data_IF_130634678585
#
_entry.id   IF_130634678585
#
_cell.length_a   1.000
_cell.length_b   1.000
_cell.length_c   1.000
_cell.angle_alpha   90.00
_cell.angle_beta   90.00
_cell.angle_gamma   90.00
#
_symmetry.space_group_name_H-M   'P 1'
#
loop_
_entity.id
_entity.type
_entity.pdbx_description
1 polymer ?
#
# COMPACT_ATOMS: atom_id res chain seq x y z
N UNK A 1 -9.10 -31.88 38.58
CA UNK A 1 -8.72 -30.67 37.82
C UNK A 1 -8.38 -30.80 36.71
N UNK A 2 -8.28 -30.73 35.67
CA UNK A 2 -8.25 -31.01 34.17
C UNK A 2 -6.83 -30.14 33.91
N UNK A 3 -5.74 -30.38 33.68
CA UNK A 3 -4.88 -29.43 32.88
C UNK A 3 -5.44 -28.71 31.94
N UNK A 4 -5.94 -27.40 31.62
CA UNK A 4 -6.00 -26.83 30.03
C UNK A 4 -5.28 -27.00 29.02
N UNK A 5 -5.61 -27.69 27.85
CA UNK A 5 -4.71 -27.67 26.98
C UNK A 5 -4.70 -26.48 26.20
N UNK A 6 -3.22 -26.62 26.80
CA UNK A 6 -2.53 -25.27 25.59
C UNK A 6 -2.62 -25.62 24.20
N UNK A 7 -3.74 -24.42 23.23
CA UNK A 7 -3.90 -24.54 22.17
C UNK A 7 -2.85 -23.94 21.62
N UNK A 8 -1.82 -25.25 21.08
CA UNK A 8 -0.57 -25.07 20.48
C UNK A 8 -1.24 -24.10 19.34
N UNK A 9 -1.45 -22.98 18.68
CA UNK A 9 -1.37 -21.89 17.86
C UNK A 9 -0.12 -22.96 16.73
N UNK A 10 -1.16 -23.26 15.05
CA UNK A 10 -0.06 -23.81 14.41
C UNK A 10 1.15 -22.54 14.07
N UNK A 11 2.95 -23.30 14.78
CA UNK A 11 3.43 -22.08 14.09
C UNK A 11 3.36 -21.90 12.65
N UNK A 12 2.91 -20.85 12.22
CA UNK A 12 2.86 -20.29 11.04
C UNK A 12 4.36 -20.08 10.22
N UNK A 13 4.34 -20.68 9.46
CA UNK A 13 5.47 -20.83 8.82
C UNK A 13 5.78 -19.25 7.76
N UNK A 14 7.13 -19.02 8.48
CA UNK A 14 7.32 -17.83 7.73
C UNK A 14 7.62 -18.18 6.36
N UNK A 15 7.53 -17.32 5.28
CA UNK A 15 7.33 -17.54 3.81
C UNK A 15 9.00 -17.72 3.14
N UNK A 16 8.95 -18.58 3.01
CA UNK A 16 10.29 -19.23 2.03
C UNK A 16 10.50 -18.20 0.75
N UNK A 17 11.63 -17.16 1.10
CA UNK A 17 11.79 -16.41 -0.28
C UNK A 17 12.49 -17.15 -1.41
N UNK A 18 12.31 -16.14 -2.49
CA UNK A 18 12.79 -17.37 -3.36
C UNK A 18 14.35 -17.00 -4.26
N UNK A 19 15.03 -18.08 -3.69
CA UNK A 19 16.62 -17.94 -4.01
C UNK A 19 16.44 -18.34 -5.47
N UNK A 20 17.58 -17.75 -6.36
CA UNK A 20 18.72 -16.80 -5.57
C UNK A 20 17.84 -15.65 -5.31
N UNK A 21 18.82 -14.86 -4.29
CA UNK A 21 18.08 -13.07 -3.64
C UNK A 21 18.32 -12.36 -5.43
N UNK A 22 17.28 -11.57 -5.85
CA UNK A 22 17.26 -10.82 -6.72
C UNK A 22 18.22 -9.65 -7.00
N UNK A 23 19.05 -9.83 -8.36
CA UNK A 23 20.34 -8.61 -8.41
C UNK A 23 19.64 -7.68 -8.21
N UNK A 24 18.63 -7.28 -8.79
CA UNK A 24 18.30 -5.63 -8.44
C UNK A 24 17.01 -6.03 -8.35
N UNK A 25 16.53 -4.63 -7.51
CA UNK A 25 15.10 -4.27 -7.06
C UNK A 25 14.17 -4.08 -8.34
N UNK A 26 13.03 -4.52 -8.43
CA UNK A 26 11.96 -4.69 -8.90
C UNK A 26 11.24 -3.45 -9.29
N UNK A 27 11.11 -2.69 -10.09
CA UNK A 27 11.02 -1.48 -10.33
C UNK A 27 9.71 -1.61 -11.62
N UNK A 28 8.60 -0.73 -11.56
CA UNK A 28 7.05 -1.15 -11.69
C UNK A 28 6.73 -0.01 -12.06
N UNK A 29 5.75 0.65 -13.31
CA UNK A 29 5.73 -0.45 -14.25
C UNK A 29 7.16 -0.13 -14.96
N UNK A 30 7.57 -1.45 -15.35
CA UNK A 30 8.66 -1.66 -16.25
C UNK A 30 9.23 -0.29 -17.18
N UNK A 31 8.36 0.46 -17.61
CA UNK A 31 8.69 1.41 -18.41
C UNK A 31 6.95 2.58 -18.49
N UNK A 32 8.15 3.60 -18.77
CA UNK A 32 7.21 5.07 -18.20
C UNK A 32 7.72 5.66 -17.33
N UNK A 33 7.19 6.87 -16.49
CA UNK A 33 7.22 7.35 -15.40
C UNK A 33 6.40 6.82 -14.12
N UNK A 34 6.38 7.00 -12.65
CA UNK A 34 5.71 6.93 -11.25
C UNK A 34 6.62 5.68 -11.10
N UNK A 35 7.40 4.83 -11.22
CA UNK A 35 7.85 3.65 -10.69
C UNK A 35 7.89 3.92 -9.45
N UNK A 36 7.31 2.27 -9.10
CA UNK A 36 7.23 1.71 -7.59
C UNK A 36 8.55 0.44 -7.51
N UNK A 37 9.09 1.05 -6.65
CA UNK A 37 10.49 -0.03 -6.11
C UNK A 37 9.74 -0.92 -5.03
N UNK A 38 10.18 -2.12 -5.39
CA UNK A 38 9.93 -3.29 -4.74
C UNK A 38 11.54 -3.97 -4.59
N UNK A 39 11.57 -4.06 -3.22
CA UNK A 39 12.88 -4.47 -2.96
C UNK A 39 12.53 -6.16 -2.40
N UNK A 40 13.91 -7.12 -2.51
CA UNK A 40 13.29 -8.82 -2.31
C UNK A 40 13.41 -9.21 -0.83
N UNK A 41 13.34 -7.92 0.17
CA UNK A 41 13.28 -8.01 1.85
C UNK A 41 11.90 -8.09 1.66
N UNK A 42 11.18 -6.91 0.71
CA UNK A 42 9.53 -6.72 0.75
C UNK A 42 8.68 -8.18 0.72
N UNK A 43 9.49 -9.05 -0.19
CA UNK A 43 8.80 -10.19 -0.16
C UNK A 43 8.55 -10.62 1.28
N UNK A 44 9.16 -10.82 1.88
CA UNK A 44 8.63 -11.21 3.18
C UNK A 44 7.67 -10.85 4.26
N UNK A 45 6.91 -9.34 3.84
CA UNK A 45 5.49 -9.07 3.79
C UNK A 45 4.54 -9.66 3.36
N UNK A 46 4.84 -10.28 2.10
CA UNK A 46 3.56 -11.39 1.88
C UNK A 46 3.43 -12.62 2.44
N UNK A 47 4.26 -12.78 3.52
CA UNK A 47 4.23 -13.95 4.32
C UNK A 47 2.39 -14.11 5.37
N UNK A 48 2.05 -15.59 5.63
CA UNK A 48 1.04 -15.17 6.50
C UNK A 48 1.35 -14.71 7.74
N UNK A 49 0.15 -13.67 8.01
CA UNK A 49 0.38 -12.92 9.42
C UNK A 49 1.06 -12.06 9.38
N UNK A 50 1.80 -11.50 8.15
CA UNK A 50 2.64 -10.23 8.37
C UNK A 50 1.86 -9.13 7.06
N UNK A 51 2.02 -8.15 8.33
CA UNK A 51 1.44 -6.75 7.73
C UNK A 51 2.18 -6.35 6.17
N UNK A 52 0.89 -5.85 4.98
CA UNK A 52 1.70 -5.46 3.49
C UNK A 52 2.61 -4.11 4.59
N UNK A 53 3.87 -3.76 3.73
CA UNK A 53 4.55 -2.36 3.89
C UNK A 53 4.13 -1.68 2.94
N UNK A 54 4.18 -0.21 2.74
CA UNK A 54 3.91 0.73 1.93
C UNK A 54 4.88 0.90 0.52
N UNK A 55 5.61 -0.08 0.23
CA UNK A 55 6.34 -0.53 -0.92
C UNK A 55 5.54 -1.24 -1.75
N UNK A 56 5.19 -2.54 -1.26
CA UNK A 56 4.12 -3.38 -1.57
C UNK A 56 2.84 -3.08 -1.91
N UNK A 57 2.61 -2.25 -1.23
CA UNK A 57 0.68 -1.39 -1.57
C UNK A 57 0.87 -0.53 -2.46
N UNK A 58 1.88 0.15 -2.33
CA UNK A 58 1.54 1.46 -3.90
C UNK A 58 2.61 0.88 -4.82
N UNK A 59 3.27 -0.24 -5.18
CA UNK A 59 3.60 -1.30 -6.37
C UNK A 59 1.91 -1.41 -6.79
N UNK A 60 1.27 -2.34 -5.74
CA UNK A 60 0.34 -2.94 -6.05
C UNK A 60 -1.47 -1.64 -6.75
N UNK A 61 -1.42 -1.02 -6.03
CA UNK A 61 -1.94 0.10 -6.12
C UNK A 61 -1.44 0.39 -7.87
N UNK A 62 -0.30 0.79 -8.16
CA UNK A 62 0.19 1.21 -9.64
C UNK A 62 0.01 -0.17 -10.37
N UNK A 63 -0.10 -1.05 -10.35
CA UNK A 63 -0.12 -2.48 -10.92
C UNK A 63 -1.81 -2.29 -11.45
N UNK A 64 -2.41 -1.50 -10.32
CA UNK A 64 -3.72 -1.80 -10.56
C UNK A 64 -4.45 -0.59 -11.68
N UNK A 65 -3.48 0.71 -11.74
CA UNK A 65 -3.68 2.04 -12.34
C UNK A 65 -3.41 1.30 -13.54
N UNK A 66 -1.87 0.83 -13.97
CA UNK A 66 -1.69 0.28 -14.74
C UNK A 66 -2.64 -0.66 -16.16
N UNK A 67 -3.58 -1.76 -15.28
CA UNK A 67 -3.74 -3.16 -15.77
C UNK A 67 -5.29 -2.43 -15.56
N UNK A 68 -6.01 -1.07 -15.43
CA UNK A 68 -7.05 -0.31 -15.95
C UNK A 68 -6.86 0.53 -16.96
N UNK A 69 -5.82 1.32 -17.28
CA UNK A 69 -6.04 1.91 -18.46
C UNK A 69 -5.46 1.25 -19.46
N UNK A 70 -4.94 -0.02 -19.04
CA UNK A 70 -4.86 -1.13 -20.84
C UNK A 70 -6.54 -1.38 -21.13
N UNK A 71 -7.36 -1.86 -19.58
CA UNK A 71 -8.51 -2.64 -20.12
C UNK A 71 -9.87 -1.33 -20.22
N UNK A 72 -9.65 -0.47 -19.67
CA UNK A 72 -10.24 0.22 -20.07
C UNK A 72 -10.05 2.14 -20.03
N UNK A 73 -9.49 2.83 -20.60
CA UNK A 73 -8.65 4.11 -20.68
C UNK A 73 -9.53 5.28 -20.33
N UNK A 74 -10.83 5.04 -21.02
CA UNK A 74 -11.83 6.05 -20.16
C UNK A 74 -12.21 6.13 -18.49
N UNK A 75 -12.28 5.26 -18.07
CA UNK A 75 -12.43 4.98 -16.60
C UNK A 75 -11.17 5.09 -15.81
N UNK A 76 -10.12 4.91 -16.28
CA UNK A 76 -8.72 5.37 -16.01
C UNK A 76 -8.54 6.51 -16.25
N UNK A 77 -9.36 7.41 -17.03
CA UNK A 77 -8.71 8.72 -17.13
C UNK A 77 -9.90 9.56 -15.46
N UNK A 78 -10.95 9.00 -15.38
CA UNK A 78 -11.37 9.07 -14.32
C UNK A 78 -11.91 8.85 -13.41
N UNK A 79 -10.40 8.03 -12.90
CA UNK A 79 -9.94 7.35 -11.75
C UNK A 79 -8.64 7.89 -11.50
N UNK A 80 -8.55 8.47 -10.02
CA UNK A 80 -7.06 8.88 -9.51
C UNK A 80 -7.08 8.26 -8.17
N UNK A 81 -5.39 7.67 -8.16
CA UNK A 81 -4.74 6.63 -7.35
C UNK A 81 -3.97 7.98 -6.56
N UNK A 82 -3.82 7.93 -5.03
CA UNK A 82 -3.08 8.12 -3.89
C UNK A 82 -2.42 7.32 -3.45
N UNK A 83 -1.07 7.77 -2.90
CA UNK A 83 -0.28 6.61 -2.64
C UNK A 83 -0.45 6.70 -0.90
N UNK A 84 -0.16 5.57 -0.21
CA UNK A 84 -0.20 5.29 0.90
C UNK A 84 0.27 6.45 1.94
N UNK A 85 1.06 7.42 1.50
CA UNK A 85 1.73 8.87 2.20
C UNK A 85 0.78 9.93 2.58
N UNK A 86 -0.52 10.01 1.87
CA UNK A 86 -1.32 10.45 1.62
C UNK A 86 -2.19 11.04 2.28
N UNK A 87 -2.90 10.14 3.24
CA UNK A 87 -3.60 10.59 4.51
C UNK A 87 -3.30 10.38 5.85
N UNK A 88 -1.72 9.88 5.74
CA UNK A 88 -0.77 10.37 7.05
C UNK A 88 -0.20 11.38 6.92
N UNK A 89 -0.21 11.81 6.28
CA UNK A 89 0.52 13.30 5.87
C UNK A 89 -1.00 14.61 6.39
N UNK A 90 -2.21 13.94 5.49
CA UNK A 90 -3.62 15.07 5.59
C UNK A 90 -4.27 14.74 7.09
N UNK A 91 -4.23 13.39 7.96
CA UNK A 91 -4.57 13.11 9.00
C UNK A 91 -3.84 13.16 10.45
N UNK A 92 -2.72 14.33 10.42
CA UNK A 92 -1.91 14.43 11.21
C UNK A 92 -2.70 14.72 12.65
N UNK A 93 -1.76 13.93 13.79
CA UNK A 93 -2.92 13.87 15.11
C UNK A 93 -2.63 15.36 15.60
N UNK A 94 -2.10 15.98 15.43
CA UNK A 94 -2.01 17.56 15.82
C UNK A 94 -3.40 18.51 16.35
N UNK A 95 -4.04 17.50 14.58
CA UNK A 95 -5.34 18.37 15.01
C UNK A 95 -5.18 19.79 13.92
N UNK A 96 -4.38 19.71 13.38
CA UNK A 96 -3.81 20.74 12.43
C UNK A 96 -3.28 20.07 10.97
N UNK A 97 -4.47 18.94 10.77
CA UNK A 97 -4.17 18.12 9.37
C UNK A 97 -3.91 19.26 8.06
N UNK A 98 -2.87 19.24 7.52
CA UNK A 98 -1.95 19.92 6.95
C UNK A 98 -2.38 20.24 5.68
N UNK A 99 -3.38 20.55 4.98
CA UNK A 99 -4.43 20.71 4.08
C UNK A 99 -3.09 21.25 2.88
N UNK A 100 -1.91 22.39 3.52
CA UNK A 100 -1.46 22.77 2.70
C UNK A 100 -0.49 21.99 2.29
N UNK A 101 0.12 21.12 3.17
CA UNK A 101 1.35 20.22 2.70
C UNK A 101 0.77 19.08 1.35
N UNK A 102 -0.48 18.70 1.84
CA UNK A 102 -1.37 17.86 0.53
C UNK A 102 -1.69 18.48 -0.64
N UNK A 103 -1.73 20.18 -0.55
CA UNK A 103 -2.55 20.72 -1.99
C UNK A 103 -0.95 20.54 -2.64
N UNK A 104 0.11 20.95 -2.88
CA UNK A 104 1.09 20.61 -3.38
C UNK A 104 1.10 18.90 -4.31
N UNK A 105 0.26 18.07 -3.79
CA UNK A 105 0.62 16.73 -4.46
C UNK A 105 -0.74 16.40 -5.05
N UNK A 106 -1.82 17.54 -4.96
CA UNK A 106 -3.01 17.71 -5.79
C UNK A 106 -3.00 18.41 -7.05
N UNK A 107 -1.53 19.67 -6.27
CA UNK A 107 -1.69 20.89 -7.41
C UNK A 107 -1.82 20.46 -9.21
N UNK A 108 -1.05 19.28 -9.41
CA UNK A 108 -1.53 19.21 -11.01
C UNK A 108 -2.40 18.13 -11.46
N UNK A 109 -3.69 18.30 -10.27
CA UNK A 109 -4.72 17.29 -10.92
C UNK A 109 -6.02 18.07 -10.25
N UNK A 110 -7.04 18.13 -11.17
CA UNK A 110 -7.73 18.61 -10.50
C UNK A 110 -9.28 17.05 -10.41
N UNK A 111 -9.07 16.97 -8.91
CA UNK A 111 -9.67 16.05 -7.98
C UNK A 111 -11.21 15.84 -8.51
N UNK A 112 -11.66 17.22 -8.58
CA UNK A 112 -13.21 17.30 -8.75
C UNK A 112 -13.53 17.09 -10.24
N UNK A 113 -12.81 16.14 -11.37
CA UNK A 113 -13.06 15.67 -12.36
C UNK A 113 -13.18 14.34 -12.17
N UNK A 114 -12.74 13.88 -11.28
CA UNK A 114 -12.65 12.49 -11.41
C UNK A 114 -13.76 11.85 -10.83
N UNK A 115 -14.09 10.78 -11.34
CA UNK A 115 -15.14 9.95 -10.69
C UNK A 115 -15.09 9.24 -9.47
N UNK A 116 -13.74 8.75 -9.24
CA UNK A 116 -13.05 7.91 -8.30
C UNK A 116 -11.86 8.49 -8.05
N UNK A 117 -11.89 8.25 -6.83
CA UNK A 117 -11.16 8.45 -5.72
C UNK A 117 -10.09 7.22 -4.61
N UNK A 118 -9.37 6.57 -5.23
CA UNK A 118 -8.61 5.52 -4.66
C UNK A 118 -7.52 6.66 -3.21
N UNK A 119 -7.88 6.19 -2.32
CA UNK A 119 -7.21 6.55 -0.53
C UNK A 119 -6.65 5.64 0.02
N UNK A 120 -5.78 4.86 -0.39
CA UNK A 120 -5.00 3.64 0.69
C UNK A 120 -5.18 4.74 2.08
N UNK A 121 -5.95 3.84 3.33
CA UNK A 121 -5.80 4.17 4.83
C UNK A 121 -5.10 2.95 5.37
N UNK A 122 -4.26 3.51 6.20
CA UNK A 122 -3.13 2.60 7.51
C UNK A 122 -3.25 3.53 8.48
N UNK A 123 -4.65 2.98 9.19
CA UNK A 123 -4.76 3.30 10.49
C UNK A 123 -4.39 2.03 11.74
N UNK A 124 -3.56 2.19 12.61
CA UNK A 124 -2.95 1.45 13.56
C UNK A 124 -4.42 1.19 14.58
N UNK A 125 -4.58 -0.14 14.53
CA UNK A 125 -6.12 -0.48 15.88
C UNK A 125 -5.32 -0.21 16.94
N UNK A 126 -4.76 0.44 17.61
CA UNK A 126 -4.45 0.89 19.39
C UNK A 126 -5.73 0.20 19.90
N UNK A 127 -5.46 -1.34 20.20
CA UNK A 127 -6.66 -1.93 21.09
C UNK A 127 -5.88 -0.90 22.25
N UNK A 128 -7.34 -0.33 22.59
CA UNK A 128 -7.39 0.36 23.92
C UNK A 128 -7.04 -0.36 25.10
N UNK A 129 -6.33 -0.77 25.98
CA UNK A 129 -6.22 -1.52 26.83
C UNK A 129 -7.84 -1.16 27.30
N UNK A 130 -8.75 -1.86 27.80
CA UNK A 130 -9.94 -1.92 28.48
C UNK A 130 -9.60 -2.08 29.86
#
# INVERSE_FOLDING_TARGET
MQPLRESRSPKVRKLELPKPKWLSSLLYPFEGPKRQVVEYEDLARLGAEEFLNDNLINFYLRYIEVELQKRDPDLAKETYFLNTFFYGVLARKDGKGNFDSVLKWTAKVDLFNMNYIVIPINESYALSPG
#
